data_IF_879727266075
#
_entry.id   IF_879727266075
#
_cell.length_a   1.000
_cell.length_b   1.000
_cell.length_c   1.000
_cell.angle_alpha   90.00
_cell.angle_beta   90.00
_cell.angle_gamma   90.00
#
_symmetry.space_group_name_H-M   'P 1'
#
loop_
_entity.id
_entity.type
_entity.pdbx_description
1 polymer ?
#
# COMPACT_ATOMS: atom_id res chain seq x y z
N UNK A 1 -12.45 23.90 1.10
CA UNK A 1 -11.65 23.18 0.01
C UNK A 1 -10.49 22.43 0.21
N UNK A 2 -9.92 21.38 -0.47
CA UNK A 2 -8.46 21.38 -0.55
C UNK A 2 -7.71 21.77 -1.42
N UNK A 3 -6.85 22.39 -0.65
CA UNK A 3 -5.97 23.11 -1.53
C UNK A 3 -4.52 22.46 -1.86
N UNK A 4 -3.99 22.33 -3.10
CA UNK A 4 -2.74 21.94 -3.35
C UNK A 4 -1.38 22.40 -2.71
N UNK A 5 -1.05 23.93 -2.64
CA UNK A 5 -0.41 24.73 -1.72
C UNK A 5 -0.33 23.90 -0.67
N UNK A 6 -1.31 23.80 0.38
CA UNK A 6 -1.54 23.53 1.23
C UNK A 6 -0.90 21.92 1.65
N UNK A 7 -0.89 20.88 0.80
CA UNK A 7 -0.86 19.55 0.85
C UNK A 7 1.21 19.89 0.06
N UNK A 8 1.36 20.35 -0.75
CA UNK A 8 2.69 20.85 -1.05
C UNK A 8 3.41 21.01 0.11
N UNK A 9 3.12 22.34 0.87
CA UNK A 9 3.76 22.23 1.95
C UNK A 9 3.81 21.53 3.24
N UNK A 10 3.10 20.57 3.18
CA UNK A 10 2.83 19.88 4.38
C UNK A 10 3.82 18.70 3.85
N UNK A 11 3.93 18.41 2.66
CA UNK A 11 4.91 17.27 2.47
C UNK A 11 6.30 17.61 2.49
N UNK A 12 6.76 19.09 2.06
CA UNK A 12 8.04 19.33 1.72
C UNK A 12 8.06 19.85 3.16
N UNK A 13 7.46 20.39 4.22
CA UNK A 13 8.08 20.00 5.42
C UNK A 13 8.51 19.18 6.39
N UNK A 14 8.10 17.74 5.76
CA UNK A 14 8.57 16.49 5.93
C UNK A 14 9.58 16.17 5.22
N UNK A 15 10.21 16.15 4.24
CA UNK A 15 10.69 15.63 3.30
C UNK A 15 10.45 14.55 2.45
N UNK A 16 8.88 14.60 2.43
CA UNK A 16 8.73 13.20 1.74
C UNK A 16 8.05 13.49 0.41
N UNK A 17 8.11 14.66 -0.54
CA UNK A 17 7.42 15.16 -1.89
C UNK A 17 8.96 14.88 -2.68
N UNK A 18 8.68 13.81 -3.71
CA UNK A 18 9.59 13.30 -4.78
C UNK A 18 9.48 14.16 -6.20
N UNK A 19 8.36 14.55 -6.32
CA UNK A 19 7.90 14.60 -7.45
C UNK A 19 6.59 15.25 -8.31
N UNK A 20 5.77 16.17 -8.90
CA UNK A 20 4.75 16.49 -9.62
C UNK A 20 4.62 15.96 -10.56
N UNK A 21 3.59 14.76 -10.96
CA UNK A 21 3.02 14.69 -12.09
C UNK A 21 1.86 15.31 -11.97
N UNK A 22 2.25 15.41 -13.61
CA UNK A 22 0.69 15.51 -14.36
C UNK A 22 -0.22 14.49 -14.56
N UNK A 23 -1.69 14.55 -14.23
CA UNK A 23 -2.82 14.08 -14.53
C UNK A 23 -3.96 14.34 -15.04
N UNK A 24 -4.41 14.10 -16.27
CA UNK A 24 -5.87 14.84 -16.95
C UNK A 24 -6.97 14.28 -16.18
N UNK A 25 -6.83 13.85 -14.94
CA UNK A 25 -8.30 13.20 -13.94
C UNK A 25 -8.07 13.96 -12.92
N UNK A 26 -6.74 14.50 -12.57
CA UNK A 26 -7.22 15.12 -10.71
C UNK A 26 -6.53 16.04 -10.99
N UNK A 27 -6.99 17.39 -10.40
CA UNK A 27 -6.97 18.29 -10.11
C UNK A 27 -4.92 18.90 -9.44
N UNK A 28 -4.63 17.63 -9.18
CA UNK A 28 -3.55 17.55 -8.62
C UNK A 28 -2.98 16.00 -8.06
N UNK A 29 -1.76 15.42 -8.30
CA UNK A 29 -0.89 14.54 -8.31
C UNK A 29 0.63 14.43 -7.58
N UNK A 30 0.32 14.34 -6.14
CA UNK A 30 1.74 14.21 -5.79
C UNK A 30 2.74 12.67 -5.69
N UNK A 31 3.80 12.45 -6.23
CA UNK A 31 4.63 11.20 -6.25
C UNK A 31 5.65 11.92 -4.58
N UNK A 32 5.53 10.73 -3.41
CA UNK A 32 5.63 11.05 -2.36
C UNK A 32 6.58 9.74 -2.03
N UNK A 33 7.87 9.97 -1.61
CA UNK A 33 9.18 8.75 -0.87
C UNK A 33 8.59 8.53 0.47
N UNK A 34 7.77 7.44 1.04
CA UNK A 34 8.19 7.31 2.33
C UNK A 34 7.70 6.03 2.24
N UNK A 35 8.36 5.45 3.77
CA UNK A 35 10.07 6.01 3.90
C UNK A 35 10.44 5.97 2.68
N UNK A 36 12.08 5.93 3.04
CA UNK A 36 12.69 5.97 1.81
C UNK A 36 12.92 4.81 0.88
N UNK A 37 12.92 5.26 -0.46
CA UNK A 37 12.46 3.92 -1.21
C UNK A 37 11.43 3.18 -1.42
N UNK A 38 10.51 3.72 -0.55
CA UNK A 38 8.83 3.68 -0.75
C UNK A 38 7.66 4.68 -1.81
N UNK A 39 7.28 4.07 -2.55
CA UNK A 39 6.53 5.44 -3.55
C UNK A 39 4.81 5.28 -3.34
N UNK A 40 4.40 6.04 -2.62
CA UNK A 40 3.30 6.51 -2.80
C UNK A 40 2.39 7.13 -3.52
N UNK A 41 1.47 7.38 -4.29
CA UNK A 41 0.94 8.18 -4.96
C UNK A 41 -0.34 8.79 -4.46
N UNK A 42 -0.11 10.49 -4.17
CA UNK A 42 -1.23 10.84 -3.71
C UNK A 42 -2.45 11.66 -4.64
N UNK A 43 -3.42 11.82 -4.88
CA UNK A 43 -4.11 12.17 -6.02
C UNK A 43 -5.18 12.75 -5.54
N UNK A 44 -5.45 13.89 -5.85
CA UNK A 44 -6.80 14.55 -5.81
C UNK A 44 -7.76 14.41 -6.96
N UNK A 45 -8.59 13.55 -7.15
CA UNK A 45 -9.45 13.44 -8.13
C UNK A 45 -10.48 14.70 -8.66
N UNK A 46 -10.42 14.85 -9.72
CA UNK A 46 -11.65 16.05 -10.40
C UNK A 46 -12.76 15.55 -9.53
N UNK A 47 -13.22 16.86 -9.56
CA UNK A 47 -14.64 16.28 -9.03
C UNK A 47 -15.08 15.90 -7.89
N UNK A 48 -13.87 14.91 -7.18
CA UNK A 48 -14.18 14.37 -5.88
C UNK A 48 -13.71 15.53 -4.80
N UNK A 49 -14.14 15.15 -3.48
CA UNK A 49 -14.07 16.01 -2.41
C UNK A 49 -12.93 15.35 -1.55
N UNK A 50 -11.87 14.60 -1.80
CA UNK A 50 -11.29 13.38 -1.05
C UNK A 50 -9.72 13.30 -1.63
N UNK A 51 -8.73 13.45 -0.58
CA UNK A 51 -7.33 12.85 -1.04
C UNK A 51 -7.33 11.84 -1.18
N UNK A 52 -6.76 11.08 -2.63
CA UNK A 52 -6.68 9.34 -2.23
C UNK A 52 -5.12 9.12 -1.94
N UNK A 53 -5.06 7.95 -1.34
CA UNK A 53 -3.65 7.76 -1.24
C UNK A 53 -3.13 6.06 -1.87
N UNK A 54 -2.38 5.67 -2.46
CA UNK A 54 -2.25 5.16 -3.40
C UNK A 54 -0.90 4.74 -3.53
N UNK A 55 -0.56 3.08 -2.97
CA UNK A 55 0.74 2.47 -2.74
C UNK A 55 0.55 1.25 -3.73
N UNK A 56 1.02 1.18 -5.54
CA UNK A 56 1.21 0.04 -6.03
C UNK A 56 2.34 -0.65 -5.63
N UNK A 57 2.31 -2.30 -5.18
CA UNK A 57 3.69 -2.95 -4.70
C UNK A 57 3.79 -4.39 -5.91
N UNK A 58 4.80 -4.30 -7.00
CA UNK A 58 4.65 -5.45 -7.33
C UNK A 58 5.48 -6.35 -6.27
N UNK A 59 5.36 -7.80 -6.33
CA UNK A 59 5.79 -8.92 -5.52
C UNK A 59 7.34 -9.17 -6.05
N UNK A 60 8.29 -9.53 -5.48
CA UNK A 60 9.95 -9.71 -6.14
C UNK A 60 9.50 -11.14 -6.62
N UNK A 61 10.59 -10.82 -7.58
CA UNK A 61 10.56 -12.82 -8.20
C UNK A 61 11.21 -13.55 -6.74
N UNK A 62 11.86 -13.16 -6.06
CA UNK A 62 12.75 -13.67 -5.12
C UNK A 62 11.04 -14.34 -3.87
N UNK A 63 10.42 -13.24 -3.69
CA UNK A 63 9.25 -13.93 -3.06
C UNK A 63 7.96 -14.93 -4.07
N UNK A 64 8.17 -14.49 -5.30
CA UNK A 64 7.07 -15.51 -5.99
C UNK A 64 8.36 -17.17 -5.58
N UNK A 65 9.10 -16.93 -6.02
CA UNK A 65 10.07 -17.97 -5.79
C UNK A 65 9.53 -19.33 -4.79
N UNK A 66 9.59 -18.41 -3.39
CA UNK A 66 9.47 -19.22 -2.66
C UNK A 66 8.11 -19.22 -2.15
N UNK A 67 6.79 -18.89 -2.53
CA UNK A 67 5.23 -18.78 -2.62
C UNK A 67 5.41 -20.02 -3.65
N UNK A 68 6.12 -20.17 -4.98
CA UNK A 68 5.99 -21.52 -5.92
C UNK A 68 6.27 -22.93 -5.48
N UNK A 69 7.52 -22.96 -3.96
CA UNK A 69 7.81 -24.07 -3.59
C UNK A 69 6.51 -24.65 -2.49
N UNK A 70 5.96 -23.98 -2.13
CA UNK A 70 4.55 -23.93 -0.98
C UNK A 70 3.28 -24.96 -1.65
N UNK A 71 3.03 -25.85 -0.76
CA UNK A 71 1.42 -26.77 -1.03
C UNK A 71 0.54 -25.79 -1.35
N UNK A 72 -0.48 -26.24 -2.25
CA UNK A 72 -1.63 -25.35 -2.29
C UNK A 72 -2.48 -24.67 -0.94
N UNK A 73 -2.62 -25.50 0.45
CA UNK A 73 -3.12 -25.13 1.36
C UNK A 73 -2.69 -23.81 1.82
N UNK A 74 -1.15 -24.15 2.39
CA UNK A 74 -0.39 -22.55 2.94
C UNK A 74 -0.38 -21.38 2.37
N UNK A 75 -0.60 -21.65 0.46
CA UNK A 75 -0.82 -20.42 -0.73
C UNK A 75 -2.17 -19.65 0.16
N UNK A 76 -3.37 -20.90 0.16
CA UNK A 76 -4.64 -20.16 0.26
C UNK A 76 -4.35 -19.64 1.87
N UNK A 77 -3.83 -20.43 2.97
CA UNK A 77 -4.19 -19.66 4.22
C UNK A 77 -3.59 -18.44 4.39
N UNK A 78 -2.35 -17.75 3.43
CA UNK A 78 -1.53 -16.81 3.11
C UNK A 78 -2.42 -15.96 2.88
N UNK A 79 -3.14 -15.98 1.45
CA UNK A 79 -4.17 -15.25 1.22
C UNK A 79 -5.32 -14.74 2.03
N UNK A 80 -6.29 -15.80 2.87
CA UNK A 80 -6.86 -15.38 3.76
C UNK A 80 -6.24 -14.24 5.10
N UNK A 81 -4.73 -14.96 5.36
CA UNK A 81 -4.38 -14.22 6.55
C UNK A 81 -4.08 -12.67 5.99
N UNK A 82 -3.35 -12.69 5.04
CA UNK A 82 -3.45 -10.94 4.21
C UNK A 82 -4.70 -10.24 4.04
N UNK A 83 -5.98 -11.17 3.29
CA UNK A 83 -7.19 -10.02 3.92
C UNK A 83 -7.67 -9.70 5.24
N UNK A 84 -7.60 -10.68 6.38
CA UNK A 84 -7.79 -10.51 7.80
C UNK A 84 -6.54 -9.35 8.03
N UNK A 85 -5.28 -9.17 7.58
CA UNK A 85 -4.59 -8.41 8.66
C UNK A 85 -4.57 -6.84 7.98
N UNK A 86 -4.80 -7.28 6.52
CA UNK A 86 -5.17 -5.77 5.68
C UNK A 86 -6.76 -5.30 6.25
N UNK A 87 -7.74 -5.68 6.47
CA UNK A 87 -8.79 -5.23 7.13
C UNK A 87 -8.75 -4.85 8.54
N UNK A 88 -8.04 -5.16 9.31
CA UNK A 88 -7.63 -4.22 10.78
C UNK A 88 -6.95 -2.82 10.54
N UNK A 89 -6.43 -2.61 9.46
CA UNK A 89 -5.97 -0.92 8.85
C UNK A 89 -6.59 -0.21 8.16
N UNK A 90 -8.03 -0.53 8.15
CA UNK A 90 -9.06 0.18 7.60
C UNK A 90 -8.44 0.80 6.79
N UNK A 91 -7.78 0.05 5.50
CA UNK A 91 -7.57 0.39 4.16
C UNK A 91 -8.84 -0.47 3.03
N UNK A 92 -8.52 0.03 1.76
CA UNK A 92 -8.94 -0.30 0.39
C UNK A 92 -7.65 -1.22 0.18
N UNK A 93 -8.01 -1.83 -0.56
CA UNK A 93 -6.96 -2.74 -1.73
C UNK A 93 -7.64 -3.78 -2.68
N UNK A 94 -6.69 -3.77 -3.20
CA UNK A 94 -6.96 -4.78 -4.70
C UNK A 94 -5.57 -5.94 -4.35
N UNK A 95 -5.72 -7.53 -4.82
CA UNK A 95 -5.10 -8.62 -4.78
C UNK A 95 -4.98 -8.79 -6.35
N UNK A 96 -3.95 -8.86 -6.93
CA UNK A 96 -3.12 -9.56 -8.61
C UNK A 96 -3.04 -10.86 -7.75
N UNK A 97 -3.46 -11.86 -8.24
CA UNK A 97 -3.25 -13.32 -7.52
C UNK A 97 -3.55 -14.03 -9.04
N UNK A 98 -2.57 -15.35 -9.34
CA UNK A 98 -2.12 -15.77 -10.21
C UNK A 98 -1.92 -17.35 -9.35
N UNK A 99 -2.44 -18.23 -10.09
CA UNK A 99 -2.48 -19.83 -9.15
C UNK A 99 -2.06 -19.29 -7.67
N UNK A 100 -2.72 -19.35 -6.71
CA UNK A 100 -3.12 -18.61 -6.25
C UNK A 100 -1.67 -18.31 -4.98
N UNK A 101 -0.91 -17.34 -6.03
CA UNK A 101 0.56 -16.37 -5.44
C UNK A 101 0.06 -15.13 -5.77
N UNK A 102 0.41 -14.27 -5.16
CA UNK A 102 0.52 -12.60 -5.06
C UNK A 102 1.01 -12.60 -6.21
N UNK A 103 1.27 -11.47 -7.21
CA UNK A 103 1.75 -11.00 -7.96
C UNK A 103 1.99 -9.61 -7.79
N UNK A 104 1.32 -8.93 -6.92
CA UNK A 104 0.97 -7.55 -6.78
C UNK A 104 -0.09 -7.03 -6.01
N UNK A 105 0.20 -6.19 -5.28
CA UNK A 105 -1.24 -5.45 -3.97
C UNK A 105 -1.54 -3.86 -4.65
N UNK A 106 -2.43 -3.45 -4.34
CA UNK A 106 -2.73 -1.89 -4.31
C UNK A 106 -3.28 -1.84 -2.93
N UNK A 107 -2.64 -0.82 -2.35
CA UNK A 107 -3.28 -0.65 -0.99
C UNK A 107 -3.55 0.97 -0.89
N UNK A 108 -4.80 1.06 -0.92
CA UNK A 108 -5.28 2.68 -1.08
C UNK A 108 -6.59 3.01 0.00
N UNK A 109 -6.80 4.45 0.58
CA UNK A 109 -7.00 5.24 1.82
C UNK A 109 -7.64 6.29 1.11
N UNK A 110 -8.13 7.08 1.78
CA UNK A 110 -8.55 8.13 1.64
C UNK A 110 -9.08 9.21 2.45
N UNK A 111 -8.59 10.27 2.14
CA UNK A 111 -9.44 11.63 3.27
C UNK A 111 -10.23 12.21 2.70
N UNK A 112 -11.86 12.55 3.38
CA UNK A 112 -12.12 13.51 2.71
C UNK A 112 -11.96 14.94 3.44
N UNK A 113 -12.36 16.18 2.36
CA UNK A 113 -12.34 17.65 2.90
C UNK A 113 -12.63 17.75 4.29
N UNK A 114 -13.88 16.99 5.12
CA UNK A 114 -14.22 17.13 6.59
C UNK A 114 -13.01 16.71 7.59
N UNK A 115 -12.30 15.82 6.65
CA UNK A 115 -11.47 14.98 7.68
C UNK A 115 -9.56 15.45 7.79
N UNK A 116 -9.44 16.23 6.80
CA UNK A 116 -8.16 16.95 6.47
C UNK A 116 -7.81 17.97 7.44
N UNK A 117 -6.75 17.15 8.02
CA UNK A 117 -6.01 17.67 8.70
C UNK A 117 -3.85 17.11 8.62
N UNK A 118 -3.01 18.22 8.63
CA UNK A 118 -1.77 17.86 8.53
C UNK A 118 -1.36 16.42 9.43
N UNK A 119 -1.97 16.30 10.68
CA UNK A 119 -2.37 14.91 11.44
C UNK A 119 -2.87 13.52 10.68
N UNK A 120 -3.80 14.09 10.32
CA UNK A 120 -4.61 13.11 9.65
C UNK A 120 -4.12 12.48 8.01
N UNK A 121 -3.68 13.59 7.54
CA UNK A 121 -2.82 12.99 6.46
C UNK A 121 -1.58 12.60 6.64
N UNK A 122 -0.65 13.03 7.41
CA UNK A 122 0.46 11.80 8.03
C UNK A 122 0.12 10.61 8.72
N UNK A 123 -0.73 10.63 9.30
CA UNK A 123 -1.18 9.52 9.83
C UNK A 123 -2.03 8.24 8.17
N UNK A 124 -2.55 9.07 7.78
CA UNK A 124 -3.08 7.94 6.52
C UNK A 124 -1.96 7.89 5.99
N UNK A 125 -0.81 8.66 5.20
CA UNK A 125 0.14 7.81 4.98
C UNK A 125 1.30 6.62 5.33
N UNK A 126 1.20 7.20 6.86
CA UNK A 126 1.57 6.12 7.76
C UNK A 126 1.13 4.61 7.69
N UNK A 127 -0.21 4.63 7.81
CA UNK A 127 -1.36 3.20 7.83
C UNK A 127 -1.25 2.73 6.25
N UNK A 128 -1.39 3.30 5.26
CA UNK A 128 -1.12 2.75 3.81
C UNK A 128 0.30 2.16 3.67
N UNK A 129 1.51 2.70 4.11
CA UNK A 129 2.81 1.95 4.34
C UNK A 129 2.81 1.29 5.49
N UNK A 130 1.74 1.12 6.40
CA UNK A 130 2.14 -0.13 7.37
C UNK A 130 1.53 -1.63 6.90
N UNK A 131 0.52 -1.07 6.02
CA UNK A 131 -0.27 -2.11 5.63
C UNK A 131 0.50 -2.97 4.51
N UNK A 132 1.76 -2.07 3.51
CA UNK A 132 2.10 -2.61 2.85
C UNK A 132 3.25 -3.29 3.79
N UNK A 133 4.05 -3.01 4.80
CA UNK A 133 4.79 -3.42 5.07
C UNK A 133 4.32 -4.92 5.68
N UNK A 134 2.67 -5.06 6.05
CA UNK A 134 2.73 -6.10 6.92
C UNK A 134 2.29 -7.49 5.40
N UNK A 135 1.85 -6.46 4.45
CA UNK A 135 2.08 -7.92 3.20
C UNK A 135 3.32 -8.65 2.92
N UNK A 136 4.52 -7.74 3.24
CA UNK A 136 6.12 -8.04 2.87
C UNK A 136 6.06 -9.07 3.98
N UNK A 137 5.73 -8.96 4.99
CA UNK A 137 6.54 -9.32 6.16
C UNK A 137 5.97 -10.75 6.82
N UNK A 138 4.71 -10.94 6.01
CA UNK A 138 3.29 -11.92 5.97
C UNK A 138 3.74 -12.66 4.74
N UNK A 139 4.14 -12.63 4.02
CA UNK A 139 5.19 -13.42 2.40
C UNK A 139 6.66 -13.72 3.95
N UNK A 140 7.17 -13.28 4.17
CA UNK A 140 8.75 -13.78 4.66
C UNK A 140 8.21 -14.77 5.56
N UNK A 141 7.23 -14.53 6.50
CA UNK A 141 7.01 -15.18 7.93
C UNK A 141 6.49 -16.46 7.28
N UNK A 142 5.72 -16.90 6.23
CA UNK A 142 5.14 -17.59 5.58
C UNK A 142 6.27 -18.67 4.73
N UNK A 143 6.62 -18.23 3.95
CA UNK A 143 7.43 -18.96 2.65
C UNK A 143 8.78 -18.49 3.18
N UNK A 144 9.06 -17.71 4.01
CA UNK A 144 11.07 -17.65 4.24
C UNK A 144 11.11 -18.65 5.43
N UNK A 145 10.32 -19.56 5.79
CA UNK A 145 10.64 -19.79 7.30
C UNK A 145 10.56 -21.33 7.15
N UNK A 146 11.79 -22.26 7.11
CA UNK A 146 11.80 -23.77 6.48
C UNK A 146 11.48 -24.65 7.84
N UNK A 147 10.79 -24.33 8.82
CA UNK A 147 10.53 -25.00 9.94
C UNK A 147 8.95 -25.58 10.07
N UNK A 148 8.09 -25.49 8.98
CA UNK A 148 7.16 -26.07 8.30
C UNK A 148 7.14 -27.02 7.06
N UNK A 149 7.93 -28.02 7.51
CA UNK A 149 8.04 -29.09 6.85
C UNK A 149 6.79 -30.17 7.29
N UNK A 150 6.05 -30.33 7.00
CA UNK A 150 5.02 -31.57 7.34
C UNK A 150 5.49 -32.30 8.10
N UNK A 151 5.62 -32.97 8.76
CA UNK A 151 5.92 -33.95 9.69
C UNK A 151 5.38 -35.28 9.10
N UNK A 152 6.21 -35.95 8.46
CA UNK A 152 6.11 -37.31 8.00
C UNK A 152 5.55 -38.36 8.69
#
# INVERSE_FOLDING_TARGET
>A
MINEKTIEKWLLDEDMLREMKFDENADFHFIIEFPKDNIIDIVKPKQKDCIVFACATQVSQEHINLMVSADLKTKKDFILELNFGLNNFLVDYELQIHDEMLQQFIITDQIFEDGLTKDNFIKTIKRVFKSKLHCIWLIEKKFNNPSFSPIK
#
